data_IF_215932973781
#
_entry.id   IF_215932973781
#
_cell.length_a   1.000
_cell.length_b   1.000
_cell.length_c   1.000
_cell.angle_alpha   90.00
_cell.angle_beta   90.00
_cell.angle_gamma   90.00
#
_symmetry.space_group_name_H-M   'P 1'
#
loop_
_entity.id
_entity.type
_entity.pdbx_description
1 polymer ?
#
# COMPACT_ATOMS: atom_id res chain seq x y z
N UNK A 1 9.52 14.66 -32.91
CA UNK A 1 8.80 15.17 -31.70
C UNK A 1 8.23 14.95 -31.25
N UNK A 2 7.70 14.98 -30.32
CA UNK A 2 6.77 16.04 -29.37
C UNK A 2 5.91 15.02 -28.43
N UNK A 3 6.28 15.52 -27.53
CA UNK A 3 5.21 15.66 -26.39
C UNK A 3 4.78 14.60 -26.09
N UNK A 4 5.42 13.86 -25.78
CA UNK A 4 4.59 13.02 -24.18
C UNK A 4 3.35 13.45 -23.49
N UNK A 5 2.53 13.27 -23.83
CA UNK A 5 1.40 14.18 -22.64
C UNK A 5 1.56 13.91 -21.41
N UNK A 6 2.58 12.79 -21.03
CA UNK A 6 2.60 12.70 -19.42
C UNK A 6 4.01 13.27 -18.90
N UNK A 7 4.87 14.01 -20.00
CA UNK A 7 5.75 14.77 -19.74
C UNK A 7 5.57 16.21 -19.49
N UNK A 8 4.39 16.77 -20.46
CA UNK A 8 3.60 18.03 -20.15
C UNK A 8 2.64 18.15 -18.56
N UNK A 9 2.66 17.21 -18.52
CA UNK A 9 1.87 17.40 -16.84
C UNK A 9 2.37 16.97 -15.54
N UNK A 10 2.66 17.42 -14.81
CA UNK A 10 3.66 17.06 -13.21
C UNK A 10 2.25 16.87 -12.22
N UNK A 11 2.50 15.57 -12.12
CA UNK A 11 1.04 15.64 -10.97
C UNK A 11 2.15 15.04 -9.92
N UNK A 12 1.79 16.01 -8.75
CA UNK A 12 2.64 15.55 -7.41
C UNK A 12 1.69 15.61 -5.97
N UNK A 13 1.33 14.34 -5.36
CA UNK A 13 0.87 14.34 -4.42
C UNK A 13 1.85 14.24 -2.77
N UNK A 14 2.78 14.58 -2.58
CA UNK A 14 3.85 14.36 -1.41
C UNK A 14 2.98 14.88 -0.06
N UNK A 15 2.48 14.85 0.26
CA UNK A 15 2.44 15.10 1.68
C UNK A 15 2.91 15.39 2.91
N UNK A 16 3.02 16.95 3.20
CA UNK A 16 3.78 17.04 4.13
C UNK A 16 2.87 17.38 5.60
N UNK A 17 1.86 17.73 5.79
CA UNK A 17 0.81 17.63 7.14
C UNK A 17 -0.37 17.32 6.49
N UNK A 18 -0.88 16.26 7.11
CA UNK A 18 -2.61 15.85 6.94
C UNK A 18 -3.13 15.64 8.56
N UNK A 19 -4.10 16.73 8.83
CA UNK A 19 -5.10 16.61 9.64
C UNK A 19 -6.20 16.65 9.21
N UNK A 20 -7.07 15.68 8.69
CA UNK A 20 -8.01 16.18 8.25
C UNK A 20 -9.70 16.38 9.08
N UNK A 21 -9.34 16.19 10.79
CA UNK A 21 -10.21 16.24 10.97
C UNK A 21 -9.97 17.99 11.79
N UNK A 22 -9.18 18.43 11.51
CA UNK A 22 -9.26 19.85 11.46
C UNK A 22 -9.13 20.66 10.09
N UNK A 23 -10.00 19.81 8.97
CA UNK A 23 -9.83 20.45 7.45
C UNK A 23 -8.32 21.22 6.95
N UNK A 24 -7.42 20.14 7.40
CA UNK A 24 -5.89 20.81 6.78
C UNK A 24 -4.75 19.68 6.23
N UNK A 25 -4.55 19.71 5.17
CA UNK A 25 -3.68 19.29 4.64
C UNK A 25 -3.04 19.80 3.83
N UNK A 26 -1.36 19.76 3.83
CA UNK A 26 -0.17 19.92 3.04
C UNK A 26 0.55 19.30 2.48
N UNK A 27 0.14 19.53 0.68
CA UNK A 27 1.09 18.64 -0.04
C UNK A 27 2.84 19.45 -0.57
N UNK A 28 3.61 18.75 -0.04
CA UNK A 28 4.79 19.83 -1.11
C UNK A 28 4.59 19.43 -2.74
N UNK A 29 5.25 21.07 -3.26
CA UNK A 29 4.94 20.98 -4.70
C UNK A 29 3.54 21.63 -5.34
N UNK A 30 2.96 21.87 -4.41
CA UNK A 30 0.73 22.87 -4.81
C UNK A 30 1.94 24.57 -5.15
N UNK A 31 2.78 24.15 -5.35
CA UNK A 31 3.18 26.02 -5.79
C UNK A 31 3.04 26.32 -7.57
N UNK A 32 2.73 27.21 -7.62
CA UNK A 32 2.83 27.80 -8.62
C UNK A 32 4.04 28.27 -9.72
N UNK A 33 5.16 28.04 -8.99
CA UNK A 33 6.55 27.99 -9.21
C UNK A 33 6.94 27.02 -10.15
N UNK A 34 6.43 25.88 -10.32
CA UNK A 34 6.64 24.49 -11.20
C UNK A 34 6.37 24.84 -12.41
N UNK A 35 4.79 25.37 -12.56
CA UNK A 35 4.62 25.79 -13.77
C UNK A 35 5.06 26.80 -14.47
N UNK A 36 5.38 28.14 -14.01
CA UNK A 36 5.95 29.29 -13.85
C UNK A 36 7.38 28.95 -14.61
N UNK A 37 8.25 27.86 -13.93
CA UNK A 37 9.75 28.06 -14.14
C UNK A 37 9.61 26.77 -15.36
N UNK A 38 9.03 26.08 -15.56
CA UNK A 38 9.11 24.76 -16.55
C UNK A 38 8.30 25.20 -17.73
N UNK A 39 7.10 25.68 -17.46
CA UNK A 39 6.24 26.06 -19.00
C UNK A 39 5.37 24.65 -19.03
N UNK A 40 5.36 24.24 -18.08
CA UNK A 40 4.47 22.77 -18.07
C UNK A 40 2.88 22.74 -17.05
N UNK A 41 1.97 22.45 -17.61
CA UNK A 41 0.57 22.10 -17.08
C UNK A 41 1.10 21.32 -15.87
N UNK A 42 0.67 21.87 -14.86
CA UNK A 42 0.94 21.34 -13.36
C UNK A 42 -0.99 21.69 -12.42
N UNK A 43 -1.37 20.08 -12.27
CA UNK A 43 -2.39 19.69 -11.80
C UNK A 43 -1.89 18.96 -10.13
N UNK A 44 -2.08 19.76 -9.45
CA UNK A 44 -2.05 19.50 -8.13
C UNK A 44 -3.07 19.38 -7.00
N UNK A 45 -3.03 18.99 -5.64
CA UNK A 45 -3.98 19.27 -4.79
C UNK A 45 -5.34 18.54 -4.69
N UNK A 46 -5.14 17.26 -4.68
CA UNK A 46 -6.37 16.26 -5.56
C UNK A 46 -6.77 15.98 -3.78
N UNK A 47 -6.19 16.58 -2.20
CA UNK A 47 -6.93 16.10 -0.86
C UNK A 47 -7.91 16.98 -0.41
N UNK A 48 -7.05 18.18 -0.80
CA UNK A 48 -8.34 19.65 -0.16
C UNK A 48 -9.35 19.49 -0.82
N UNK A 49 -9.82 19.29 -1.64
CA UNK A 49 -10.90 18.97 -2.42
C UNK A 49 -11.70 18.58 -1.82
N UNK A 50 -11.54 16.95 -1.36
CA UNK A 50 -12.03 15.82 -0.95
C UNK A 50 -12.22 16.39 0.30
N UNK A 51 -11.17 16.97 1.07
CA UNK A 51 -11.53 17.05 2.91
C UNK A 51 -12.39 18.22 3.03
N UNK A 52 -12.65 19.38 1.92
CA UNK A 52 -13.55 20.26 1.89
C UNK A 52 -15.10 19.57 1.57
N UNK A 53 -14.96 18.78 0.99
CA UNK A 53 -16.42 18.22 1.15
C UNK A 53 -16.92 17.18 2.12
N UNK A 54 -15.95 17.26 3.06
CA UNK A 54 -16.43 16.00 4.03
C UNK A 54 -15.63 14.78 4.32
N UNK A 55 -14.74 15.04 3.57
CA UNK A 55 -13.82 13.12 3.14
C UNK A 55 -12.71 13.17 3.84
N UNK A 56 -11.62 12.35 3.87
CA UNK A 56 -10.34 12.26 4.72
C UNK A 56 -9.51 13.02 3.73
N UNK A 57 -9.44 13.21 2.08
CA UNK A 57 -8.49 13.17 1.47
C UNK A 57 -7.77 12.31 1.41
N UNK A 58 -7.58 10.73 2.04
CA UNK A 58 -7.09 9.80 1.45
C UNK A 58 -8.06 8.38 1.88
N UNK A 59 -7.83 7.62 1.06
CA UNK A 59 -6.58 7.17 0.33
C UNK A 59 -7.38 7.60 -1.07
N UNK A 60 -6.58 8.13 -1.89
CA UNK A 60 -7.09 8.40 -3.15
C UNK A 60 -7.06 7.68 -4.22
N UNK A 61 -5.89 6.52 -4.23
CA UNK A 61 -5.67 5.46 -5.32
C UNK A 61 -7.24 4.84 -5.71
N UNK A 62 -8.25 4.16 -4.36
CA UNK A 62 -9.40 3.51 -4.35
C UNK A 62 -10.44 4.04 -5.68
N UNK A 63 -10.02 5.40 -6.12
CA UNK A 63 -10.92 5.73 -7.44
C UNK A 63 -10.05 5.22 -8.88
N UNK A 64 -9.02 5.22 -9.09
CA UNK A 64 -8.31 4.74 -9.76
C UNK A 64 -8.58 3.39 -10.07
N UNK A 65 -8.10 2.85 -9.23
CA UNK A 65 -8.76 1.58 -9.05
C UNK A 65 -9.94 0.77 -9.18
N UNK A 66 -10.79 1.67 -9.08
CA UNK A 66 -12.29 1.13 -9.42
C UNK A 66 -12.81 1.70 -10.92
N UNK A 67 -12.08 2.23 -11.06
CA UNK A 67 -12.55 2.62 -12.21
C UNK A 67 -11.07 2.49 -13.77
N UNK A 68 -9.71 2.25 -13.64
CA UNK A 68 -8.60 1.22 -14.47
C UNK A 68 -8.87 0.02 -14.22
N UNK A 69 -8.89 -0.87 -12.71
CA UNK A 69 -9.42 -2.04 -12.85
C UNK A 69 -10.41 -2.71 -12.34
N UNK A 70 -11.29 -2.01 -12.77
CA UNK A 70 -12.99 -2.59 -12.62
C UNK A 70 -13.13 -4.23 -13.28
N UNK A 71 -12.20 -4.57 -13.30
CA UNK A 71 -12.52 -6.01 -13.88
C UNK A 71 -11.41 -7.31 -12.41
N UNK A 72 -11.33 -6.33 -11.55
CA UNK A 72 -11.42 -6.83 -10.45
C UNK A 72 -11.75 -6.66 -9.20
N UNK A 73 -12.22 -7.75 -8.44
CA UNK A 73 -12.93 -7.54 -7.04
C UNK A 73 -12.53 -6.82 -6.14
N UNK A 74 -11.26 -6.52 -6.10
CA UNK A 74 -10.57 -5.82 -5.07
C UNK A 74 -8.84 -5.52 -5.82
N UNK A 75 -8.38 -4.59 -5.37
CA UNK A 75 -6.82 -4.31 -5.57
C UNK A 75 -6.28 -4.14 -4.12
N UNK A 76 -4.76 -5.41 -4.08
CA UNK A 76 -4.41 -5.18 -3.10
C UNK A 76 -3.19 -4.80 -3.35
N UNK A 77 -2.39 -4.01 -2.46
CA UNK A 77 -1.03 -2.76 -2.45
C UNK A 77 -0.10 -3.38 -1.34
N UNK A 78 0.83 -3.93 -1.68
CA UNK A 78 1.68 -4.79 -0.91
C UNK A 78 3.02 -3.29 -1.00
N UNK A 79 3.00 -2.64 -0.22
CA UNK A 79 3.80 -0.94 0.00
C UNK A 79 4.33 -1.17 1.21
N UNK A 80 4.81 -0.37 1.75
CA UNK A 80 5.42 0.25 2.89
C UNK A 80 4.76 -0.76 3.71
N UNK A 81 3.25 -0.72 3.98
CA UNK A 81 2.06 -1.59 4.16
C UNK A 81 1.09 -2.19 3.52
N UNK A 82 0.50 -3.06 3.60
CA UNK A 82 -0.78 -3.82 2.49
C UNK A 82 -1.84 -3.17 2.96
N UNK A 83 -2.55 -2.58 1.67
CA UNK A 83 -3.81 -2.13 2.01
C UNK A 83 -5.23 -2.54 0.88
N UNK A 84 -5.69 -2.46 1.00
CA UNK A 84 -6.87 -3.00 0.19
C UNK A 84 -7.60 -2.18 -0.60
N UNK A 85 -8.28 -2.28 -1.79
CA UNK A 85 -9.43 -1.50 -1.87
C UNK A 85 -10.41 -2.54 -2.73
N UNK A 86 -11.80 -2.01 -2.63
CA UNK A 86 -12.93 -3.31 -3.59
C UNK A 86 -13.64 -2.58 -3.70
N UNK A 87 -14.93 -2.63 -4.65
CA UNK A 87 -15.79 -2.35 -4.46
C UNK A 87 -16.89 -2.82 -4.48
N UNK A 88 -18.09 -2.50 -3.56
CA UNK A 88 -19.07 -2.94 -2.91
C UNK A 88 -20.14 -2.34 -2.95
N UNK A 89 -21.51 -2.54 -3.41
CA UNK A 89 -22.36 -2.13 -3.67
C UNK A 89 -22.61 -0.33 -4.00
N UNK A 90 -21.83 0.14 -5.35
CA UNK A 90 -21.27 1.34 -5.86
C UNK A 90 -20.74 1.83 -5.26
N UNK A 91 -20.62 1.54 -3.38
CA UNK A 91 -19.45 2.33 -2.72
C UNK A 91 -18.16 1.68 -2.55
N UNK A 92 -16.98 2.27 -2.97
CA UNK A 92 -15.28 1.87 -2.64
C UNK A 92 -14.86 1.65 -0.98
N UNK A 93 -15.00 0.72 -0.79
CA UNK A 93 -14.07 0.54 0.71
C UNK A 93 -12.31 0.28 0.33
N UNK A 94 -11.61 0.56 1.50
CA UNK A 94 -10.26 0.91 1.48
C UNK A 94 -9.49 1.09 2.95
N UNK A 95 -8.81 0.15 2.84
CA UNK A 95 -8.26 -0.29 4.44
C UNK A 95 -6.64 -0.79 4.52
N UNK A 96 -5.83 0.19 5.45
CA UNK A 96 -5.10 -1.09 5.92
C UNK A 96 -4.75 -2.27 6.37
N UNK A 97 -4.38 -3.30 6.00
CA UNK A 97 -4.39 -4.49 6.65
C UNK A 97 -3.81 -4.38 7.43
N UNK A 98 -1.85 -4.65 6.95
CA UNK A 98 -0.60 -4.79 7.99
C UNK A 98 0.27 -4.24 7.31
N UNK A 99 1.79 -3.90 8.37
CA UNK A 99 2.81 -3.58 7.78
C UNK A 99 3.35 -4.78 6.95
N UNK A 100 4.14 -4.27 5.99
CA UNK A 100 4.91 -5.73 4.99
C UNK A 100 6.08 -4.76 5.27
N UNK A 101 6.48 -4.16 3.92
CA UNK A 101 8.08 -3.92 3.55
C UNK A 101 8.67 -3.14 4.41
N UNK A 102 8.02 -2.23 4.96
CA UNK A 102 8.58 -1.61 6.33
C UNK A 102 9.36 -2.59 7.17
N UNK A 103 8.70 -3.37 7.81
CA UNK A 103 8.94 -4.11 8.59
C UNK A 103 9.92 -5.31 7.97
N UNK A 104 9.85 -6.10 6.72
CA UNK A 104 10.64 -6.76 6.01
C UNK A 104 12.12 -6.17 5.62
N UNK A 105 12.15 -4.80 5.11
CA UNK A 105 12.82 -3.97 4.69
C UNK A 105 14.19 -3.84 6.49
N UNK A 106 13.16 -3.57 7.33
CA UNK A 106 13.93 -3.52 8.75
C UNK A 106 14.41 -4.45 9.18
N UNK A 107 14.21 -5.89 8.70
CA UNK A 107 15.04 -7.15 9.05
C UNK A 107 15.78 -7.27 8.15
N UNK A 108 15.57 -7.07 7.36
CA UNK A 108 16.44 -7.01 6.36
C UNK A 108 18.12 -6.20 6.31
N UNK A 109 17.51 -5.15 6.98
CA UNK A 109 19.01 -4.23 7.30
C UNK A 109 19.87 -4.54 8.35
N UNK A 110 19.17 -5.33 8.90
CA UNK A 110 20.25 -6.09 10.04
C UNK A 110 21.49 -7.30 9.82
N UNK A 111 21.12 -7.60 8.17
CA UNK A 111 22.68 -8.38 7.29
C UNK A 111 23.14 -7.11 6.59
N UNK A 112 22.62 -5.57 6.61
CA UNK A 112 22.86 -4.67 5.88
C UNK A 112 22.71 -4.70 4.46
N UNK A 113 21.53 -5.24 4.18
CA UNK A 113 20.75 -5.33 2.91
C UNK A 113 19.64 -4.49 2.79
N UNK A 114 19.18 -3.84 1.37
CA UNK A 114 17.93 -2.91 1.45
C UNK A 114 16.83 -3.62 1.53
N UNK A 115 16.48 -4.56 1.14
CA UNK A 115 15.84 -5.99 1.27
C UNK A 115 15.80 -7.51 0.61
N UNK A 116 14.53 -7.72 1.39
CA UNK A 116 14.91 -9.51 1.02
C UNK A 116 14.82 -9.54 -0.85
N UNK A 117 15.58 -9.46 -1.51
CA UNK A 117 14.98 -9.97 -2.80
C UNK A 117 14.76 -11.15 -2.69
N UNK A 118 13.17 -11.72 -3.60
CA UNK A 118 12.17 -12.53 -3.77
C UNK A 118 12.08 -13.17 -2.62
N UNK A 119 12.32 -13.00 -1.26
CA UNK A 119 12.19 -13.41 -0.05
C UNK A 119 12.69 -14.19 0.31
N UNK A 120 14.76 -14.53 -0.11
CA UNK A 120 14.78 -15.46 0.08
C UNK A 120 15.89 -16.10 1.55
N UNK A 121 16.08 -14.96 2.34
CA UNK A 121 16.24 -14.82 3.72
C UNK A 121 15.28 -15.84 4.22
N UNK A 122 13.49 -14.80 3.92
CA UNK A 122 12.55 -15.71 4.92
C UNK A 122 12.69 -16.93 4.44
N UNK A 123 12.39 -17.56 3.07
CA UNK A 123 12.15 -18.85 2.74
C UNK A 123 13.64 -19.71 3.43
N UNK A 124 14.51 -19.59 4.09
CA UNK A 124 15.49 -20.21 4.18
C UNK A 124 15.10 -20.69 6.24
N UNK A 125 14.09 -19.68 6.16
CA UNK A 125 13.92 -19.83 7.66
C UNK A 125 12.64 -20.68 7.93
N UNK A 126 12.71 -20.64 9.79
CA UNK A 126 11.78 -22.34 10.30
C UNK A 126 10.43 -21.17 11.00
N UNK A 127 9.01 -21.47 11.24
CA UNK A 127 7.98 -21.10 12.16
C UNK A 127 8.55 -21.20 13.42
N UNK A 128 8.53 -19.64 14.10
CA UNK A 128 8.67 -19.99 15.21
C UNK A 128 7.11 -19.60 16.03
N UNK A 129 6.12 -20.57 16.33
CA UNK A 129 4.72 -20.76 16.72
C UNK A 129 3.95 -19.07 17.84
N UNK A 130 5.35 -19.18 18.94
CA UNK A 130 5.14 -18.18 19.59
C UNK A 130 5.20 -16.75 19.47
N UNK A 131 5.91 -16.12 18.35
CA UNK A 131 6.05 -15.29 17.40
C UNK A 131 4.95 -15.08 16.68
N UNK A 132 4.85 -16.36 15.99
CA UNK A 132 3.50 -16.28 15.05
C UNK A 132 2.11 -15.70 15.86
N UNK A 133 2.12 -16.56 17.21
CA UNK A 133 0.93 -16.09 18.03
C UNK A 133 0.66 -15.06 18.84
N UNK A 134 1.79 -14.21 19.00
CA UNK A 134 2.27 -12.65 19.34
C UNK A 134 1.33 -12.22 18.69
N UNK A 135 1.56 -11.61 17.32
CA UNK A 135 1.93 -11.24 16.24
C UNK A 135 0.41 -10.84 15.54
N UNK A 136 -0.24 -12.14 15.65
CA UNK A 136 -1.75 -12.66 15.34
C UNK A 136 -2.61 -11.94 16.33
N UNK A 137 -1.94 -11.92 17.31
CA UNK A 137 -3.25 -11.87 19.06
C UNK A 137 -3.29 -10.15 18.63
N UNK A 138 -2.24 -9.26 18.38
CA UNK A 138 -2.51 -7.74 17.92
C UNK A 138 -4.24 -7.51 17.74
N UNK A 139 -4.36 -6.09 18.41
CA UNK A 139 -5.55 -5.33 18.55
C UNK A 139 -5.92 -4.95 17.37
N UNK A 140 -5.04 -4.39 16.80
CA UNK A 140 -5.19 -3.85 15.58
C UNK A 140 -5.81 -4.75 14.45
N UNK A 141 -5.37 -5.87 13.97
CA UNK A 141 -6.06 -6.87 13.37
C UNK A 141 -7.10 -7.77 13.67
N UNK A 142 -7.61 -7.39 15.06
CA UNK A 142 -9.61 -7.74 15.13
C UNK A 142 -10.32 -6.27 14.95
N UNK A 143 -9.40 -5.12 14.56
CA UNK A 143 -10.47 -3.96 14.28
C UNK A 143 -11.39 -3.80 13.06
N UNK A 144 -12.82 -4.14 12.88
CA UNK A 144 -13.23 -3.74 11.72
C UNK A 144 -12.90 -2.47 10.96
N UNK A 145 -12.86 -2.51 9.86
CA UNK A 145 -12.66 -1.61 8.65
C UNK A 145 -13.82 -0.47 8.91
N UNK A 146 -13.49 0.87 8.76
CA UNK A 146 -11.81 1.44 8.27
C UNK A 146 -11.48 1.63 9.05
N UNK A 147 -9.91 0.70 8.91
CA UNK A 147 -8.57 1.32 9.65
C UNK A 147 -7.62 1.40 9.25
N UNK A 148 -6.27 2.22 9.74
CA UNK A 148 -5.16 2.91 8.80
C UNK A 148 -3.96 2.40 9.80
N UNK A 149 -2.76 2.56 9.51
CA UNK A 149 -1.45 2.17 9.75
C UNK A 149 -0.78 3.24 9.75
N UNK A 150 0.03 3.73 11.21
CA UNK A 150 1.17 4.79 10.90
C UNK A 150 2.63 3.46 11.12
N UNK A 151 3.53 4.27 10.69
CA UNK A 151 5.06 4.02 10.63
C UNK A 151 5.08 3.67 12.59
N UNK A 152 4.01 4.87 13.15
CA UNK A 152 4.51 5.43 14.78
C UNK A 152 4.16 3.95 15.20
N UNK A 153 3.17 2.85 14.85
CA UNK A 153 2.62 2.27 15.70
C UNK A 153 3.12 0.64 15.24
N UNK A 154 3.57 0.55 14.02
CA UNK A 154 5.26 -0.46 13.69
C UNK A 154 6.27 -0.29 14.82
N UNK A 155 6.99 1.04 14.95
CA UNK A 155 8.11 1.24 15.83
C UNK A 155 7.43 1.07 17.15
N UNK A 156 6.13 1.56 18.06
CA UNK A 156 6.17 1.01 19.18
C UNK A 156 5.20 -0.24 19.66
N UNK A 157 5.09 -1.04 18.32
CA UNK A 157 4.18 -2.09 18.77
C UNK A 157 5.39 -3.78 17.66
N UNK A 158 5.67 -3.70 16.37
CA UNK A 158 5.94 -4.69 15.88
C UNK A 158 7.69 -4.60 16.47
N UNK A 159 8.08 -3.46 16.29
CA UNK A 159 9.82 -3.74 16.47
C UNK A 159 10.18 -3.90 17.45
N UNK A 160 9.39 -3.98 19.04
CA UNK A 160 9.89 -4.16 20.34
C UNK A 160 9.58 -5.74 20.28
N UNK A 161 8.39 -6.66 19.84
CA UNK A 161 8.52 -7.72 19.78
C UNK A 161 9.39 -8.25 19.07
N UNK A 162 9.49 -8.20 17.48
CA UNK A 162 10.51 -8.96 16.81
C UNK A 162 12.09 -8.65 17.32
N UNK A 163 12.46 -7.54 18.40
CA UNK A 163 13.93 -7.27 18.90
C UNK A 163 13.61 -8.71 20.14
N UNK A 164 12.80 -8.62 20.87
CA UNK A 164 12.80 -9.61 21.54
C UNK A 164 12.91 -10.82 21.06
N UNK A 165 12.59 -11.33 19.90
CA UNK A 165 12.67 -12.49 19.38
C UNK A 165 14.14 -12.51 18.52
N UNK A 166 14.61 -11.98 18.00
CA UNK A 166 15.66 -11.83 17.63
C UNK A 166 16.94 -12.17 18.66
N UNK A 167 17.00 -12.05 19.98
CA UNK A 167 17.95 -12.24 20.84
C UNK A 167 17.96 -13.88 20.94
N UNK A 168 16.38 -14.43 20.50
CA UNK A 168 16.45 -15.79 20.97
C UNK A 168 16.66 -16.88 19.61
N UNK A 169 16.34 -16.48 18.69
CA UNK A 169 16.45 -16.90 17.17
C UNK A 169 16.85 -16.43 16.03
N UNK A 170 17.53 -16.96 15.23
CA UNK A 170 17.79 -16.56 13.72
C UNK A 170 16.83 -15.67 13.00
N UNK A 171 17.91 -14.95 12.62
CA UNK A 171 16.51 -13.38 11.79
C UNK A 171 16.01 -14.18 10.47
N UNK A 172 16.49 -15.25 9.98
CA UNK A 172 15.80 -16.09 8.65
C UNK A 172 14.56 -16.28 9.14
N UNK A 173 13.91 -17.29 10.23
CA UNK A 173 13.28 -17.59 11.33
C UNK A 173 12.08 -16.86 11.69
N UNK A 174 12.10 -15.29 12.30
CA UNK A 174 12.05 -14.32 12.41
C UNK A 174 11.66 -13.67 10.78
N UNK A 175 11.59 -13.59 10.01
CA UNK A 175 11.69 -13.01 8.68
C UNK A 175 10.29 -14.07 8.24
N UNK A 176 10.78 -15.22 8.12
CA UNK A 176 9.67 -16.11 8.11
C UNK A 176 8.60 -16.37 8.79
N UNK A 177 8.42 -16.34 9.86
CA UNK A 177 7.13 -16.02 10.61
C UNK A 177 6.28 -15.12 10.24
N UNK A 178 7.45 -13.52 10.33
CA UNK A 178 6.84 -12.20 9.80
C UNK A 178 5.90 -12.68 8.48
N UNK A 179 6.46 -13.02 7.26
CA UNK A 179 6.01 -13.43 6.30
C UNK A 179 4.95 -14.53 6.40
N UNK A 180 4.43 -15.54 7.35
CA UNK A 180 3.67 -15.98 7.40
C UNK A 180 2.67 -15.54 8.48
N UNK A 181 2.66 -14.51 9.47
CA UNK A 181 1.44 -13.43 9.55
C UNK A 181 1.48 -12.66 8.85
N UNK A 182 2.34 -11.86 7.88
CA UNK A 182 1.07 -11.21 6.67
C UNK A 182 0.42 -12.32 5.77
N UNK A 183 0.82 -13.06 5.71
CA UNK A 183 -0.02 -14.16 4.69
C UNK A 183 -1.57 -14.04 5.52
N UNK A 184 -1.39 -14.54 6.88
CA UNK A 184 -2.37 -15.05 7.45
C UNK A 184 -3.52 -13.60 7.29
N UNK A 185 -3.12 -12.82 8.36
CA UNK A 185 -4.10 -11.46 8.21
C UNK A 185 -4.39 -10.93 6.77
N UNK A 186 -3.63 -11.10 5.68
CA UNK A 186 -4.36 -10.81 4.48
C UNK A 186 -4.91 -11.73 4.52
N UNK A 187 -5.21 -12.86 4.23
CA UNK A 187 -5.84 -14.05 3.55
C UNK A 187 -7.38 -13.49 4.56
N UNK A 188 -7.19 -13.58 6.17
CA UNK A 188 -8.80 -12.76 6.28
C UNK A 188 -9.24 -11.75 5.87
N UNK A 189 -8.73 -10.75 5.03
CA UNK A 189 -9.47 -9.93 4.22
C UNK A 189 -10.28 -11.01 2.86
N UNK A 190 -9.57 -11.47 2.52
CA UNK A 190 -10.56 -12.52 0.98
C UNK A 190 -11.18 -13.25 1.00
N UNK A 191 -11.92 -13.35 -0.09
CA UNK A 191 -13.30 -14.39 0.24
C UNK A 191 -12.79 -15.00 -1.34
N UNK A 192 -12.96 -16.44 -1.08
CA UNK A 192 -12.73 -17.51 -2.30
C UNK A 192 -13.12 -17.16 -3.49
N UNK A 193 -14.26 -15.98 -3.75
CA UNK A 193 -14.40 -15.84 -4.79
C UNK A 193 -13.72 -14.63 -5.61
N UNK A 194 -12.80 -14.16 -4.94
CA UNK A 194 -12.31 -12.71 -5.30
C UNK A 194 -11.04 -12.81 -5.88
N UNK A 195 -11.37 -11.91 -6.84
CA UNK A 195 -9.74 -11.98 -8.15
C UNK A 195 -9.31 -10.60 -7.90
N UNK A 196 -7.73 -11.21 -7.43
CA UNK A 196 -7.34 -9.81 -6.94
C UNK A 196 -6.00 -9.44 -7.96
N UNK A 197 -6.21 -8.14 -8.17
CA UNK A 197 -5.09 -7.39 -8.47
C UNK A 197 -4.09 -6.68 -7.45
N UNK A 198 -2.85 -8.03 -7.52
CA UNK A 198 -1.42 -7.34 -6.65
C UNK A 198 -0.61 -6.80 -6.94
N UNK A 199 0.00 -5.22 -6.48
CA UNK A 199 0.43 -4.23 -6.58
C UNK A 199 1.69 -4.00 -5.52
N UNK A 200 2.54 -3.14 -5.91
CA UNK A 200 3.46 -2.58 -5.20
C UNK A 200 5.00 -3.51 -5.17
N UNK A 201 6.19 -2.91 -4.42
CA UNK A 201 6.59 -3.54 -4.09
C UNK A 201 7.26 -4.82 -3.46
N UNK A 202 6.41 -5.02 -2.75
CA UNK A 202 5.85 -6.63 -2.13
C UNK A 202 4.99 -7.48 -3.19
N UNK A 203 4.91 -6.96 -4.21
CA UNK A 203 4.65 -8.37 -5.30
C UNK A 203 5.51 -8.67 -6.12
N UNK A 204 7.12 -8.43 -5.92
CA UNK A 204 8.20 -8.76 -6.44
C UNK A 204 9.01 -9.82 -5.74
N UNK A 205 8.03 -9.95 -4.06
CA UNK A 205 8.73 -11.32 -3.35
C UNK A 205 8.03 -12.19 -3.41
N UNK A 206 8.38 -12.81 -4.27
CA UNK A 206 8.00 -14.42 -4.57
C UNK A 206 7.61 -15.29 -3.93
N UNK A 207 8.55 -15.33 -2.52
CA UNK A 207 7.97 -16.04 -1.64
C UNK A 207 6.88 -15.86 -0.81
N UNK A 208 6.55 -14.95 -0.51
CA UNK A 208 5.67 -13.75 0.07
C UNK A 208 4.26 -14.22 -0.81
N UNK A 209 4.64 -13.96 -2.05
CA UNK A 209 3.24 -14.19 -3.00
C UNK A 209 3.05 -15.98 -3.18
N UNK A 210 4.26 -16.68 -3.06
CA UNK A 210 3.65 -18.26 -3.12
C UNK A 210 2.80 -18.33 -2.04
N UNK A 211 3.09 -17.95 -1.01
CA UNK A 211 2.31 -18.30 0.15
C UNK A 211 1.46 -18.02 0.66
N UNK A 212 0.85 -16.76 -0.34
CA UNK A 212 -0.20 -15.93 -0.28
C UNK A 212 -0.93 -16.60 -1.27
N UNK A 213 -0.80 -17.19 -2.46
CA UNK A 213 -1.49 -18.01 -3.06
C UNK A 213 -2.04 -19.56 -3.01
N UNK A 214 -1.03 -20.35 -1.39
CA UNK A 214 -1.52 -21.43 -0.95
C UNK A 214 -2.35 -21.01 0.07
N UNK A 215 -2.33 -19.88 0.74
CA UNK A 215 -3.20 -19.56 1.70
C UNK A 215 -4.50 -19.48 1.31
N UNK A 216 -4.43 -18.91 0.36
CA UNK A 216 -5.76 -18.63 -0.07
C UNK A 216 -6.48 -18.92 -1.41
N UNK A 217 -8.17 -19.06 -1.27
CA UNK A 217 -8.33 -19.65 -2.74
C UNK A 217 -8.93 -18.52 -3.29
N UNK A 218 -8.86 -17.29 -3.20
CA UNK A 218 -9.28 -16.02 -4.11
C UNK A 218 -7.81 -16.10 -5.05
N UNK A 219 -8.08 -15.69 -6.20
CA UNK A 219 -7.31 -15.82 -7.71
C UNK A 219 -6.53 -14.63 -7.61
N UNK A 220 -4.98 -14.84 -6.98
CA UNK A 220 -4.26 -13.72 -6.87
C UNK A 220 -3.06 -13.36 -8.39
N UNK A 221 -4.14 -12.25 -8.61
CA UNK A 221 -3.41 -11.94 -10.34
C UNK A 221 -2.32 -11.18 -10.39
N UNK A 222 -1.08 -11.51 -10.48
CA UNK A 222 0.06 -10.31 -10.49
C UNK A 222 0.27 -9.44 -12.37
N UNK A 223 0.06 -8.26 -12.09
CA UNK A 223 -0.08 -7.79 -13.57
C UNK A 223 1.51 -7.58 -14.11
N UNK A 224 1.64 -6.62 -15.43
CA UNK A 224 2.91 -6.70 -15.54
C UNK A 224 3.86 -6.09 -14.99
N UNK A 225 4.90 -5.74 -14.87
CA UNK A 225 6.25 -4.67 -13.85
C UNK A 225 5.84 -3.73 -14.02
N UNK A 226 5.08 -3.08 -15.18
CA UNK A 226 5.22 -1.86 -15.65
C UNK A 226 3.71 -1.14 -14.16
N UNK A 227 2.52 -2.23 -14.16
CA UNK A 227 1.61 -1.67 -13.84
C UNK A 227 1.66 -1.99 -11.82
N UNK A 228 2.78 -3.16 -11.91
CA UNK A 228 3.28 -3.10 -10.07
C UNK A 228 4.17 -2.21 -9.25
N UNK A 229 4.75 -1.81 -10.69
CA UNK A 229 5.59 -0.05 -9.97
C UNK A 229 5.35 1.05 -10.29
N UNK A 230 4.22 0.85 -11.04
CA UNK A 230 3.52 2.44 -11.27
C UNK A 230 2.10 2.52 -11.17
N UNK A 231 1.44 1.66 -10.99
CA UNK A 231 -0.24 1.87 -10.81
C UNK A 231 -0.33 3.19 -10.18
N UNK A 232 0.24 3.46 -9.01
CA UNK A 232 -0.19 4.64 -8.30
C UNK A 232 0.29 5.78 -9.32
N UNK A 233 1.52 6.04 -9.76
CA UNK A 233 1.58 7.33 -10.83
C UNK A 233 0.27 6.87 -11.73
N UNK A 234 -0.17 6.16 -12.09
CA UNK A 234 -0.86 5.68 -13.56
C UNK A 234 -2.26 6.34 -12.81
N UNK A 235 -2.67 6.10 -12.01
CA UNK A 235 -3.91 6.53 -10.72
C UNK A 235 -3.82 8.27 -10.83
N UNK A 236 -2.60 8.71 -10.24
CA UNK A 236 -2.50 10.13 -10.15
C UNK A 236 -2.62 10.75 -11.68
N UNK A 237 -2.10 10.05 -12.92
CA UNK A 237 -1.80 10.43 -13.59
C UNK A 237 -3.92 10.85 -14.40
N UNK A 238 -4.59 9.76 -13.73
CA UNK A 238 -5.38 9.48 -14.39
C UNK A 238 -7.06 10.87 -13.97
N UNK A 239 -6.38 11.01 -12.14
CA UNK A 239 -6.94 11.79 -11.08
C UNK A 239 -6.49 13.66 -11.66
N UNK A 240 -5.44 13.38 -12.25
CA UNK A 240 -5.10 14.61 -13.27
C UNK A 240 -6.15 15.25 -14.11
N UNK A 241 -5.87 14.04 -15.24
CA UNK A 241 -6.46 13.69 -16.36
C UNK A 241 -8.12 14.40 -16.06
N UNK A 242 -9.40 13.54 -14.76
CA UNK A 242 -9.95 14.03 -14.65
C UNK A 242 -10.65 15.45 -14.04
N UNK A 243 -9.65 16.03 -13.62
CA UNK A 243 -9.66 17.31 -12.95
C UNK A 243 -9.46 18.69 -13.81
N UNK A 244 -8.55 17.89 -15.36
CA UNK A 244 -8.68 18.96 -16.21
C UNK A 244 -10.13 18.78 -17.13
N UNK A 245 -10.62 17.86 -17.12
CA UNK A 245 -11.66 17.75 -18.00
C UNK A 245 -12.72 17.93 -17.79
N UNK A 246 -13.06 18.47 -15.95
CA UNK A 246 -14.21 19.03 -14.82
C UNK A 246 -14.93 18.25 -14.40
N UNK A 247 -14.12 16.77 -14.08
CA UNK A 247 -14.89 15.47 -14.14
C UNK A 247 -14.42 14.85 -12.48
N UNK A 248 -15.37 14.76 -11.90
CA UNK A 248 -15.23 14.41 -10.71
C UNK A 248 -13.89 13.08 -10.42
N UNK A 249 -13.10 13.68 -9.45
CA UNK A 249 -11.76 12.89 -9.24
C UNK A 249 -11.45 12.42 -7.68
N UNK A 250 -13.35 12.69 -6.80
CA UNK A 250 -12.57 12.01 -5.57
C UNK A 250 -14.24 11.79 -5.39
N UNK A 251 -14.46 11.01 -4.13
CA UNK A 251 -15.56 9.89 -4.13
C UNK A 251 -16.01 10.67 -2.67
#
# INVERSE_FOLDING_TARGET
SKGLVGSEMCIRDSTAIHNPTEGVTYQLGNLTTINSKYKIMTVCDFRTQDIAMGGQGAPLVPVGDSILFSKFTACLNLGGFANISRKKNKKVIAYDICSVNIVLNYLSMKKRIKYDKNGLIASSGKIITSLLNELNSLEFYKLNHPKSLGVEWVSDVIFPILENFLIKYPLESVMHTYVIHIVNVISLSLSPSDKILVTGGGAHNKYLIKKLKLKTEARIILPSNEIINFKEAIIFALLGLLKVLNINNCF
#
